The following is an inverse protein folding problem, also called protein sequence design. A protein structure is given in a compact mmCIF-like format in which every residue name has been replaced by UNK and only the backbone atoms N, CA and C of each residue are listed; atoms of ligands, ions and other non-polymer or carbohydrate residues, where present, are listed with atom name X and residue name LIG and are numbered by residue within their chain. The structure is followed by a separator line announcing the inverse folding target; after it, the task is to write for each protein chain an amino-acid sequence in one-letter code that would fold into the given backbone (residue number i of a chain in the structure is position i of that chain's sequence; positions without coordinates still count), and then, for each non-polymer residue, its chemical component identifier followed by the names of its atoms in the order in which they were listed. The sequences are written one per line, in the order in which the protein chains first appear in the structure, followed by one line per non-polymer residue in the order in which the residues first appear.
data_IF_243667498319
#
_entry.id   IF_243667498319
#
_cell.length_a   1.000
_cell.length_b   1.000
_cell.length_c   1.000
_cell.angle_alpha   90.00
_cell.angle_beta   90.00
_cell.angle_gamma   90.00
#
_symmetry.space_group_name_H-M   'P 1'
#
loop_
_entity.id
_entity.type
_entity.pdbx_description
1 polymer ?
#
# COMPACT_ATOMS: atom_id res chain seq x y z
N UNK A 1 -30.49 9.37 -5.12
CA UNK A 1 -29.29 8.82 -5.04
C UNK A 1 -29.32 7.39 -4.27
N UNK A 2 -28.96 6.43 -5.27
CA UNK A 2 -29.15 4.81 -4.48
C UNK A 2 -27.65 5.09 -3.60
N UNK A 3 -28.08 4.66 -2.09
CA UNK A 3 -26.92 4.43 -1.42
C UNK A 3 -26.46 3.37 -1.81
N UNK A 4 -25.33 2.97 -2.43
CA UNK A 4 -24.10 1.78 -2.50
C UNK A 4 -24.28 1.29 -1.39
N UNK A 5 -24.43 0.12 -1.35
CA UNK A 5 -24.56 -0.45 -0.20
C UNK A 5 -23.13 -0.86 -0.26
N UNK A 6 -22.37 -1.13 1.03
CA UNK A 6 -20.96 -0.96 0.39
C UNK A 6 -20.61 -2.40 1.79
N UNK A 7 -20.11 -3.48 0.90
CA UNK A 7 -20.09 -4.98 1.51
C UNK A 7 -18.48 -5.36 1.99
N UNK A 8 -18.61 -5.27 3.45
CA UNK A 8 -17.29 -6.14 3.65
C UNK A 8 -16.92 -7.21 3.64
N UNK A 9 -15.17 -7.25 3.01
CA UNK A 9 -15.31 -8.52 2.17
C UNK A 9 -13.69 -9.32 2.90
N UNK A 10 -14.25 -10.14 3.93
CA UNK A 10 -13.21 -10.93 5.03
C UNK A 10 -11.69 -11.05 4.61
N UNK A 11 -12.29 -12.04 3.14
CA UNK A 11 -11.31 -12.79 2.48
C UNK A 11 -10.13 -11.79 1.54
N UNK A 12 -10.35 -10.28 1.83
CA UNK A 12 -9.22 -9.39 1.62
C UNK A 12 -8.52 -9.03 3.03
N UNK A 13 -9.00 -9.50 3.99
CA UNK A 13 -8.15 -8.59 5.23
C UNK A 13 -6.65 -9.66 5.14
N UNK A 14 -6.30 -10.65 5.17
CA UNK A 14 -5.39 -11.08 4.65
C UNK A 14 -4.00 -10.65 4.24
N UNK A 15 -4.41 -10.37 3.09
CA UNK A 15 -3.91 -9.41 1.87
C UNK A 15 -3.39 -7.98 2.31
N UNK A 16 -4.47 -7.30 2.84
CA UNK A 16 -4.18 -5.87 3.55
C UNK A 16 -3.26 -5.97 4.47
N UNK A 17 -3.32 -6.77 5.44
CA UNK A 17 -3.19 -6.64 6.97
C UNK A 17 -0.87 -7.30 6.03
N UNK A 18 -1.11 -8.27 5.44
CA UNK A 18 0.38 -8.49 4.78
C UNK A 18 1.39 -7.31 4.28
N UNK A 19 0.23 -6.35 3.60
CA UNK A 19 0.79 -5.07 2.82
C UNK A 19 1.11 -4.01 3.60
N UNK A 20 0.18 -4.06 4.90
CA UNK A 20 0.67 -2.68 6.05
C UNK A 20 1.97 -2.89 7.06
N UNK A 21 2.69 -4.36 6.43
CA UNK A 21 3.52 -4.48 7.15
C UNK A 21 5.38 -3.78 6.66
N UNK A 22 5.80 -2.98 7.87
CA UNK A 22 7.15 -2.10 7.98
C UNK A 22 7.82 -2.22 6.76
N UNK A 23 8.23 -3.94 7.08
CA UNK A 23 9.17 -4.32 6.20
C UNK A 23 8.83 -4.48 4.89
N UNK A 24 7.84 -5.32 4.56
CA UNK A 24 7.16 -5.19 3.39
C UNK A 24 7.30 -4.09 2.67
N UNK A 25 6.79 -2.71 3.18
CA UNK A 25 6.36 -1.67 2.53
C UNK A 25 7.56 -0.68 2.22
N UNK A 26 9.23 -1.04 2.87
CA UNK A 26 10.08 -0.83 2.56
C UNK A 26 10.79 -1.66 1.67
N UNK A 27 10.37 -3.11 1.37
CA UNK A 27 11.18 -3.77 0.17
C UNK A 27 10.14 -3.52 -0.93
N UNK A 28 9.46 -2.82 -1.06
CA UNK A 28 8.67 -2.35 -2.00
C UNK A 28 8.67 -1.06 -2.81
N UNK A 29 9.29 -0.18 -1.78
CA UNK A 29 9.79 1.02 -1.69
C UNK A 29 10.96 0.89 -2.19
N UNK A 30 11.95 -0.02 -2.15
CA UNK A 30 13.59 0.25 -2.01
C UNK A 30 13.94 -1.29 -3.28
N UNK A 31 12.95 -2.34 -3.21
CA UNK A 31 13.62 -3.34 -4.65
C UNK A 31 12.79 -3.17 -5.68
N UNK A 32 11.44 -2.53 -5.44
CA UNK A 32 10.46 -2.42 -6.70
C UNK A 32 10.35 -1.33 -7.49
N UNK A 33 10.48 -0.13 -6.54
CA UNK A 33 10.28 1.28 -7.08
C UNK A 33 11.62 2.35 -6.84
N UNK A 34 12.80 1.43 -6.24
CA UNK A 34 13.94 1.73 -6.22
C UNK A 34 14.52 2.86 -5.38
N UNK A 35 13.67 3.45 -4.44
CA UNK A 35 13.83 4.63 -3.83
C UNK A 35 14.12 4.02 -1.82
N UNK A 36 15.44 4.50 -1.27
CA UNK A 36 15.49 3.49 -0.26
C UNK A 36 15.27 4.39 0.64
N UNK A 37 15.44 4.00 1.74
CA UNK A 37 15.23 4.83 3.13
C UNK A 37 13.85 5.35 3.71
N UNK A 38 12.79 4.75 3.48
CA UNK A 38 11.52 4.38 3.74
C UNK A 38 11.70 4.35 5.21
N UNK A 39 10.74 5.31 5.69
CA UNK A 39 10.72 5.19 7.40
C UNK A 39 9.27 4.97 7.28
N UNK A 40 8.74 3.91 8.43
CA UNK A 40 7.11 3.49 8.73
C UNK A 40 7.11 3.85 9.66
N UNK A 41 5.37 4.10 9.86
CA UNK A 41 5.08 4.27 11.17
C UNK A 41 3.77 3.48 11.22
N UNK A 42 3.17 2.28 11.51
CA UNK A 42 1.78 1.68 11.51
C UNK A 42 1.11 1.62 12.66
N UNK A 43 -0.31 1.48 12.44
CA UNK A 43 -1.01 1.28 13.67
C UNK A 43 -0.47 0.82 15.16
N UNK A 44 -0.01 -0.18 15.43
CA UNK A 44 0.36 -0.81 16.09
C UNK A 44 1.99 -0.89 17.18
N UNK A 45 2.62 0.17 15.93
CA UNK A 45 3.88 0.58 16.79
C UNK A 45 3.77 2.01 17.62
N UNK A 46 4.05 1.22 18.57
CA UNK A 46 4.01 2.03 20.23
C UNK A 46 3.89 3.43 19.95
N UNK A 47 2.87 3.82 19.95
CA UNK A 47 2.11 5.20 19.96
C UNK A 47 1.46 5.00 21.63
N UNK A 48 2.02 5.68 22.47
CA UNK A 48 1.33 5.63 23.63
C UNK A 48 -0.06 6.35 23.31
N UNK A 49 -1.38 6.38 24.69
CA UNK A 49 -2.57 7.12 24.06
C UNK A 49 -2.22 8.56 24.29
N UNK A 50 -0.89 8.71 24.92
CA UNK A 50 -0.61 10.10 24.74
C UNK A 50 0.06 10.48 23.32
N UNK A 51 0.55 9.99 22.89
CA UNK A 51 1.53 9.96 21.04
C UNK A 51 -0.02 9.83 20.35
N UNK A 52 -1.04 9.12 20.56
CA UNK A 52 -2.18 8.94 19.53
C UNK A 52 -3.07 10.77 19.67
N UNK A 53 -2.80 11.31 20.97
CA UNK A 53 -3.19 12.79 20.19
C UNK A 53 -1.98 13.99 19.80
N UNK A 54 -0.58 13.44 19.72
CA UNK A 54 0.36 13.89 19.19
C UNK A 54 0.78 13.02 17.62
N UNK A 55 -0.28 12.00 17.30
CA UNK A 55 -0.49 11.79 15.60
C UNK A 55 -0.54 12.98 14.79
N UNK A 56 -0.45 14.42 15.50
CA UNK A 56 -0.25 15.92 14.61
C UNK A 56 1.07 16.26 14.64
N UNK A 57 2.26 15.08 15.43
CA UNK A 57 3.56 15.46 15.38
C UNK A 57 4.18 13.75 14.41
N UNK A 58 3.90 14.40 13.33
CA UNK A 58 5.04 13.52 12.13
C UNK A 58 6.70 14.11 12.40
N UNK A 59 7.56 13.73 12.61
CA UNK A 59 8.46 14.52 13.20
C UNK A 59 9.04 15.25 11.86
N UNK A 60 9.71 16.00 12.11
CA UNK A 60 10.57 17.18 11.06
C UNK A 60 11.12 16.71 9.68
N UNK A 61 12.03 15.64 10.68
CA UNK A 61 12.87 15.23 9.61
C UNK A 61 12.54 13.67 9.09
N UNK A 62 10.53 13.03 8.90
CA UNK A 62 10.45 11.95 8.56
C UNK A 62 9.94 12.05 7.63
N UNK A 63 11.11 11.34 6.53
CA UNK A 63 10.43 10.32 5.06
C UNK A 63 10.01 9.32 4.90
N UNK A 64 9.12 9.03 4.52
CA UNK A 64 8.36 7.73 4.43
C UNK A 64 7.16 7.67 4.72
N UNK A 65 6.50 6.58 5.00
CA UNK A 65 4.65 6.18 5.28
C UNK A 65 4.19 6.40 6.39
N UNK A 66 2.96 7.26 6.74
CA UNK A 66 2.71 7.38 8.26
C UNK A 66 1.11 6.29 8.17
N UNK A 67 0.76 5.71 9.33
CA UNK A 67 -1.05 5.68 9.23
C UNK A 67 -1.57 6.69 10.99
N UNK A 68 -2.11 7.04 10.13
CA UNK A 68 -3.15 8.35 10.34
C UNK A 68 -4.15 8.39 10.23
N UNK A 69 -5.21 8.22 11.04
CA UNK A 69 -6.80 8.52 11.39
C UNK A 69 -7.25 8.24 10.18
N UNK A 70 -6.82 6.36 10.54
CA UNK A 70 -7.29 5.83 9.67
C UNK A 70 -6.75 5.26 7.69
N UNK A 71 -5.50 6.01 7.46
CA UNK A 71 -5.22 6.20 6.97
C UNK A 71 -3.57 6.32 6.23
N UNK A 72 -3.42 5.72 5.52
CA UNK A 72 -1.84 5.86 5.24
C UNK A 72 -1.06 7.01 4.15
N UNK A 73 -0.14 7.91 4.81
CA UNK A 73 0.19 9.03 3.89
C UNK A 73 1.38 9.12 4.16
N UNK A 74 1.94 9.16 3.01
CA UNK A 74 3.36 9.38 2.17
C UNK A 74 3.84 11.03 2.21
N UNK A 75 5.31 11.09 3.91
CA UNK A 75 5.84 12.41 3.62
C UNK A 75 6.59 12.94 3.00
N UNK A 76 7.50 13.63 2.32
CA UNK A 76 8.84 14.11 2.53
C UNK A 76 9.06 15.20 3.16
N UNK A 77 10.41 15.39 3.41
CA UNK A 77 11.26 16.69 3.91
C UNK A 77 11.32 17.30 2.39
N UNK A 78 11.22 18.62 2.06
CA UNK A 78 11.89 19.43 1.28
C UNK A 78 12.05 20.59 2.28
N UNK A 79 13.60 20.87 1.02
CA UNK A 79 14.72 21.97 2.39
C UNK A 79 14.19 22.65 3.39
N UNK A 80 14.57 22.13 4.64
CA UNK A 80 14.63 23.12 5.72
C UNK A 80 12.89 22.82 6.60
N UNK A 81 11.94 22.82 6.65
CA UNK A 81 10.43 22.56 6.84
C UNK A 81 9.18 22.12 6.49
N UNK A 82 9.31 22.62 4.81
CA UNK A 82 8.46 21.79 4.00
C UNK A 82 8.09 20.46 3.71
N UNK A 83 7.25 20.82 4.32
CA UNK A 83 6.71 18.46 3.94
C UNK A 83 5.74 18.67 2.98
N UNK A 84 6.05 18.34 2.02
CA UNK A 84 5.05 17.56 1.14
C UNK A 84 4.27 16.10 1.49
N UNK A 85 2.91 16.10 1.34
CA UNK A 85 2.37 14.95 1.49
C UNK A 85 1.69 14.42 0.14
N UNK A 86 1.94 13.15 0.37
CA UNK A 86 1.08 12.65 -0.40
C UNK A 86 -0.06 11.12 -0.03
N UNK A 87 -0.84 12.09 -0.44
CA UNK A 87 -2.57 11.19 0.22
C UNK A 87 -3.27 10.48 -0.92
N UNK A 88 -3.54 9.13 -1.23
CA UNK A 88 -4.28 8.30 -2.32
C UNK A 88 -5.68 9.09 -2.53
N UNK A 89 -6.23 10.13 -1.52
CA UNK A 89 -7.62 10.44 -1.75
C UNK A 89 -7.36 11.29 -2.27
N UNK A 90 -6.76 12.33 -1.92
CA UNK A 90 -6.36 14.05 -2.39
C UNK A 90 -6.04 13.64 -3.52
N UNK A 91 -4.74 12.69 -4.09
CA UNK A 91 -4.50 12.67 -5.08
C UNK A 91 -5.49 11.76 -6.21
N UNK A 92 -6.39 11.55 -6.12
CA UNK A 92 -7.67 10.60 -6.77
C UNK A 92 -7.30 9.49 -6.71
N UNK A 93 -6.46 8.59 -6.76
CA UNK A 93 -6.24 7.17 -7.07
C UNK A 93 -7.05 6.24 -5.84
N UNK A 94 -7.93 7.04 -5.05
CA UNK A 94 -8.40 5.67 -4.15
C UNK A 94 -9.84 6.55 -4.18
N UNK A 95 -10.80 6.02 -3.83
CA UNK A 95 -12.14 6.60 -3.44
C UNK A 95 -12.51 6.94 -1.92
N UNK A 96 -13.02 7.72 -1.88
CA UNK A 96 -13.50 8.12 -0.11
C UNK A 96 -13.94 7.43 0.57
N UNK A 97 -13.68 7.25 1.57
CA UNK A 97 -14.38 5.88 2.26
C UNK A 97 -13.47 4.34 2.42
N UNK A 98 -12.93 4.04 1.29
CA UNK A 98 -12.50 2.66 1.18
C UNK A 98 -10.90 2.71 1.92
N UNK A 99 -10.42 1.69 2.58
CA UNK A 99 -9.17 1.79 3.14
C UNK A 99 -8.64 0.62 2.50
N UNK A 100 -8.76 -0.54 1.45
CA UNK A 100 -8.33 -1.43 0.31
C UNK A 100 -6.78 -0.59 -0.29
N UNK A 101 -5.82 -1.29 0.22
CA UNK A 101 -4.09 -0.65 -0.45
C UNK A 101 -4.00 0.81 -0.87
N UNK A 102 -4.66 1.33 0.82
CA UNK A 102 -4.14 2.65 1.01
C UNK A 102 -2.68 2.71 1.35
N UNK A 103 -2.35 1.86 1.69
CA UNK A 103 -0.94 1.83 2.44
C UNK A 103 0.45 1.29 1.19
N UNK A 104 -0.44 0.36 0.02
CA UNK A 104 0.29 0.95 -1.06
C UNK A 104 0.38 1.84 -2.13
N UNK A 105 -0.70 2.81 -1.76
CA UNK A 105 -0.71 4.04 -2.32
C UNK A 105 0.10 4.78 -2.31
N UNK A 106 -0.16 4.64 -0.60
CA UNK A 106 0.84 5.82 -0.02
C UNK A 106 2.44 5.94 -0.02
N UNK A 107 3.16 4.52 -0.14
CA UNK A 107 4.24 3.63 -0.54
C UNK A 107 4.33 4.42 -2.09
N UNK A 108 3.94 3.86 -3.29
CA UNK A 108 3.92 4.12 -4.49
C UNK A 108 4.10 5.82 -4.74
N UNK A 109 3.25 6.39 -4.33
CA UNK A 109 3.09 8.41 -4.02
C UNK A 109 4.17 8.48 -3.46
N UNK A 110 4.97 8.28 -2.28
CA UNK A 110 6.18 8.77 -1.97
C UNK A 110 7.08 8.25 -2.27
N UNK A 111 7.43 6.98 -2.84
CA UNK A 111 8.59 6.38 -3.48
C UNK A 111 8.68 7.30 -5.32
N UNK A 112 7.66 7.48 -5.70
CA UNK A 112 7.57 8.52 -6.65
C UNK A 112 7.38 9.65 -6.92
N UNK A 113 7.39 10.66 -5.60
CA UNK A 113 6.90 11.85 -5.55
C UNK A 113 5.95 12.39 -6.05
N UNK A 114 4.82 11.07 -5.98
CA UNK A 114 3.43 11.82 -6.77
C UNK A 114 3.49 11.53 -8.51
N UNK A 115 4.52 11.16 -9.08
CA UNK A 115 4.28 11.00 -10.19
C UNK A 115 3.59 9.35 -10.29
N UNK A 116 2.54 9.55 -11.07
CA UNK A 116 1.64 8.54 -11.17
C UNK A 116 1.93 6.97 -12.90
N UNK A 117 3.32 7.85 -13.20
CA UNK A 117 4.06 6.60 -14.12
C UNK A 117 5.03 6.02 -13.27
N UNK A 118 5.31 4.48 -13.74
CA UNK A 118 6.32 4.13 -13.03
C UNK A 118 6.32 3.28 -15.03
N UNK A 119 7.96 3.13 -14.77
CA UNK A 119 8.29 2.09 -15.97
C UNK A 119 9.94 1.84 -15.63
N UNK A 120 9.78 0.35 -15.70
CA UNK A 120 11.20 -0.07 -16.06
C UNK A 120 11.04 -1.02 -16.92
N UNK A 121 11.76 -1.95 -16.91
CA UNK A 121 12.08 -3.08 -18.11
C UNK A 121 10.78 -3.91 -18.06
N UNK A 122 10.33 -4.16 -17.31
CA UNK A 122 9.40 -5.29 -16.91
C UNK A 122 7.78 -4.73 -16.96
N UNK A 123 7.44 -3.44 -16.78
CA UNK A 123 6.28 -3.22 -16.50
C UNK A 123 6.05 -1.69 -16.88
N UNK A 124 5.24 -1.38 -17.02
CA UNK A 124 4.58 0.15 -17.64
C UNK A 124 3.69 0.32 -16.93
N UNK A 125 3.01 0.80 -15.69
CA UNK A 125 2.00 1.40 -15.30
C UNK A 125 2.00 2.72 -15.20
N UNK A 126 0.60 2.99 -15.29
CA UNK A 126 0.79 4.47 -15.07
C UNK A 126 -1.03 4.67 -14.35
N UNK A 127 -1.07 5.40 -13.35
CA UNK A 127 -2.43 5.29 -12.56
C UNK A 127 -3.16 6.44 -13.29
N UNK A 128 -4.46 6.41 -13.10
CA UNK A 128 -5.43 7.39 -13.52
C UNK A 128 -6.52 8.37 -12.63
N UNK A 129 -5.91 8.95 -11.89
CA UNK A 129 -7.42 9.87 -11.09
C UNK A 129 -8.85 9.50 -11.69
N UNK A 130 -9.11 8.65 -10.37
CA UNK A 130 -10.71 8.91 -10.83
C UNK A 130 -10.98 7.88 -10.76
N UNK A 131 -9.88 6.45 -11.62
CA UNK A 131 -10.60 5.30 -11.85
C UNK A 131 -9.67 4.08 -10.69
N UNK A 132 -10.62 4.40 -9.79
CA UNK A 132 -10.14 3.68 -8.70
C UNK A 132 -9.77 2.08 -8.72
N UNK A 133 -10.92 1.31 -9.37
CA UNK A 133 -10.81 -0.43 -9.68
C UNK A 133 -9.99 -0.30 -10.60
N UNK A 134 -9.33 0.47 -11.70
CA UNK A 134 -8.26 0.40 -12.63
C UNK A 134 -7.07 0.46 -11.87
N UNK A 135 -7.10 1.55 -10.82
CA UNK A 135 -5.66 1.68 -9.97
C UNK A 135 -5.62 0.55 -9.46
N UNK A 136 -6.50 -0.14 -8.65
CA UNK A 136 -6.19 -1.64 -7.76
C UNK A 136 -5.35 -2.64 -8.71
N UNK A 137 -6.11 -2.52 -9.80
CA UNK A 137 -5.11 -3.79 -10.79
C UNK A 137 -4.26 -3.26 -11.27
N UNK A 138 -3.46 -2.04 -11.41
CA UNK A 138 -2.37 -1.54 -11.41
C UNK A 138 -1.21 -1.78 -10.18
N UNK A 139 -1.60 -1.47 -9.50
CA UNK A 139 -1.04 -2.21 -7.73
C UNK A 139 -0.86 -3.04 -7.66
N UNK A 140 -1.72 -4.29 -8.02
CA UNK A 140 -2.22 -5.63 -8.23
C UNK A 140 -1.05 -5.55 -8.77
N UNK A 141 -0.61 -5.60 -10.28
CA UNK A 141 0.37 -5.86 -11.01
C UNK A 141 1.73 -5.73 -10.64
N UNK A 142 2.14 -4.04 -10.03
CA UNK A 142 3.57 -4.01 -9.52
C UNK A 142 3.31 -5.16 -8.55
N UNK A 143 2.69 -5.24 -7.43
CA UNK A 143 2.83 -6.25 -6.36
C UNK A 143 3.56 -7.65 -7.15
N UNK A 144 2.54 -7.75 -7.34
CA UNK A 144 2.79 -9.43 -7.97
C UNK A 144 4.12 -9.04 -8.71
N UNK A 145 5.31 -8.12 -9.92
CA UNK A 145 6.23 -8.38 -10.20
C UNK A 145 6.81 -8.47 -9.41
N UNK A 146 6.91 -7.41 -7.98
CA UNK A 146 7.93 -7.46 -6.91
C UNK A 146 7.84 -8.94 -6.18
N UNK A 147 7.07 -9.55 -6.18
CA UNK A 147 6.79 -10.88 -5.36
C UNK A 147 7.98 -12.00 -6.55
N UNK A 148 7.32 -11.99 -7.36
CA UNK A 148 8.14 -12.67 -8.43
C UNK A 148 9.36 -12.26 -8.50
N UNK A 149 9.88 -10.88 -8.68
CA UNK A 149 11.56 -10.65 -8.23
C UNK A 149 11.98 -11.23 -6.88
N UNK A 150 11.07 -11.00 -5.69
CA UNK A 150 11.39 -11.72 -4.73
C UNK A 150 11.34 -13.23 -4.71
N UNK A 151 10.55 -13.71 -5.14
CA UNK A 151 10.87 -15.29 -5.48
C UNK A 151 11.94 -15.92 -6.11
N UNK A 152 12.92 -14.78 -6.93
CA UNK A 152 13.92 -15.83 -7.99
C UNK A 152 14.90 -16.22 -6.91
N UNK A 153 14.94 -16.41 -5.76
CA UNK A 153 16.12 -17.17 -4.82
C UNK A 153 15.82 -17.77 -3.98
N UNK A 154 16.56 -18.31 -3.18
CA UNK A 154 16.09 -19.03 -1.60
C UNK A 154 15.86 -18.45 -0.92
N UNK A 155 16.41 -17.44 -0.58
CA UNK A 155 16.83 -16.51 0.39
C UNK A 155 16.24 -14.80 0.59
N UNK A 156 15.49 -14.61 -0.44
CA UNK A 156 14.04 -13.99 -0.87
C UNK A 156 13.04 -14.27 -0.68
N UNK A 157 12.42 -15.60 -0.82
CA UNK A 157 11.91 -16.46 -1.11
C UNK A 157 11.40 -17.09 0.68
N UNK A 158 12.50 -16.62 1.45
CA UNK A 158 12.33 -17.04 2.40
C UNK A 158 11.56 -15.85 3.50
N UNK A 159 12.72 -14.53 3.21
CA UNK A 159 11.80 -13.46 3.14
C UNK A 159 10.59 -12.93 3.52
N UNK A 160 10.31 -13.38 1.98
CA UNK A 160 8.19 -13.12 1.39
C UNK A 160 7.91 -14.16 3.07
N UNK A 161 8.28 -15.59 2.80
CA UNK A 161 7.08 -16.50 3.42
C UNK A 161 7.53 -15.82 4.86
N UNK A 162 8.37 -15.68 5.82
CA UNK A 162 8.69 -14.65 7.02
C UNK A 162 7.69 -13.62 7.19
N UNK A 163 7.99 -12.64 6.08
CA UNK A 163 7.08 -11.56 6.66
C UNK A 163 5.67 -11.42 5.64
N UNK A 164 5.12 -12.43 5.39
CA UNK A 164 3.64 -12.16 5.03
C UNK A 164 3.10 -13.17 5.79
N UNK A 165 3.18 -13.83 7.38
CA UNK A 165 3.08 -14.74 7.88
C UNK A 165 2.09 -13.41 9.28
N UNK A 166 0.94 -13.59 9.08
CA UNK A 166 0.01 -13.20 10.18
C UNK A 166 -0.61 -14.19 11.30
N UNK A 167 0.00 -13.90 12.17
CA UNK A 167 -0.37 -14.67 13.36
C UNK A 167 -2.29 -14.69 13.64
N UNK A 168 -3.21 -13.77 13.36
CA UNK A 168 -4.22 -13.71 12.96
C UNK A 168 -5.02 -14.43 12.00
N UNK A 169 -4.51 -14.08 10.50
CA UNK A 169 -4.70 -15.03 9.53
C UNK A 169 -3.41 -15.76 8.82
N UNK A 170 -3.27 -16.56 8.95
CA UNK A 170 -2.18 -17.48 8.29
C UNK A 170 -2.40 -17.54 7.15
N UNK A 171 -2.24 -16.63 6.35
CA UNK A 171 -2.27 -16.97 4.93
C UNK A 171 -0.87 -17.33 4.35
N UNK A 172 -0.96 -17.99 3.28
CA UNK A 172 0.29 -18.70 2.31
C UNK A 172 0.37 -17.47 1.44
N UNK A 173 1.94 -17.36 1.07
CA UNK A 173 2.36 -16.63 -0.10
C UNK A 173 1.46 -16.96 -1.36
N UNK A 174 1.17 -18.03 -1.41
CA UNK A 174 -0.01 -18.68 -2.44
C UNK A 174 -0.80 -17.87 -2.50
N UNK A 175 -2.02 -18.11 -1.71
CA UNK A 175 -3.25 -17.35 -1.19
C UNK A 175 -3.38 -15.78 -1.82
N UNK A 176 -2.15 -15.29 -1.22
CA UNK A 176 -1.59 -13.56 -1.72
C UNK A 176 -1.69 -13.52 -3.08
N UNK A 177 -0.54 -14.19 -3.50
CA UNK A 177 -0.55 -14.19 -4.90
C UNK A 177 -1.40 -14.58 -6.05
N UNK A 178 -2.38 -16.07 -5.51
CA UNK A 178 -3.57 -15.89 -6.18
C UNK A 178 -4.88 -14.67 -5.96
N UNK A 179 -5.02 -14.05 -4.84
CA UNK A 179 -5.32 -13.39 -4.71
C UNK A 179 -5.13 -11.66 -5.70
N UNK A 180 -3.89 -11.44 -5.79
CA UNK A 180 -3.27 -9.91 -6.79
C UNK A 180 -3.18 -10.76 -7.82
N UNK A 181 -3.31 -11.74 -8.17
CA UNK A 181 -3.70 -12.51 -10.00
C UNK A 181 -4.78 -12.07 -10.12
N UNK A 182 -6.08 -12.61 -9.62
CA UNK A 182 -7.42 -11.95 -9.51
C UNK A 182 -7.62 -10.71 -9.90
N UNK A 183 -6.97 -9.37 -8.80
CA UNK A 183 -7.41 -8.03 -8.68
C UNK A 183 -6.46 -7.72 -10.23
N UNK A 184 -5.30 -8.15 -10.50
CA UNK A 184 -4.51 -7.44 -11.80
C UNK A 184 -5.17 -8.15 -13.29
N UNK A 185 -5.70 -9.19 -13.04
CA UNK A 185 -6.77 -9.97 -14.37
C UNK A 185 -8.17 -9.57 -14.36
N UNK A 186 -8.66 -9.13 -13.31
CA UNK A 186 -10.37 -9.41 -13.31
C UNK A 186 -10.55 -8.48 -12.42
N UNK A 187 -11.51 -7.45 -13.62
CA UNK A 187 -11.91 -5.77 -13.46
C UNK A 187 -13.03 -6.05 -12.70
N UNK A 188 -14.13 -6.77 -12.79
CA UNK A 188 -15.42 -6.65 -12.36
C UNK A 188 -14.68 -7.03 -10.43
N UNK A 189 -13.62 -8.38 -10.28
CA UNK A 189 -13.54 -8.60 -9.02
C UNK A 189 -12.30 -7.38 -8.24
N UNK A 190 -11.62 -6.18 -8.96
CA UNK A 190 -11.20 -5.50 -8.72
C UNK A 190 -12.02 -4.43 -8.28
N UNK A 191 -13.27 -4.19 -9.11
CA UNK A 191 -14.50 -3.15 -9.04
C UNK A 191 -14.83 -3.45 -7.56
N UNK A 192 -15.47 -4.73 -7.31
CA UNK A 192 -15.93 -4.99 -6.01
C UNK A 192 -14.91 -4.74 -4.76
N UNK A 193 -13.69 -5.53 -5.20
CA UNK A 193 -12.49 -4.94 -4.07
C UNK A 193 -12.65 -3.75 -3.68
N UNK A 194 -12.90 -2.32 -5.35
CA UNK A 194 -12.25 -1.01 -5.02
C UNK A 194 -13.88 -0.47 -4.20
N UNK A 195 -14.83 -0.93 -3.48
CA UNK A 195 -16.31 -0.82 -3.32
C UNK A 195 -16.12 -1.41 -1.67
N UNK A 196 -15.49 -1.93 -0.95
CA UNK A 196 -15.60 -2.43 0.32
C UNK A 196 -14.78 -1.60 1.18
N UNK A 197 -15.30 -1.34 2.60
CA UNK A 197 -15.34 -0.79 3.63
C UNK A 197 -14.52 -1.23 4.27
N UNK A 198 -13.68 -0.51 5.32
CA UNK A 198 -13.32 -1.00 6.45
C UNK A 198 -14.43 -1.69 7.96
#
# INVERSE_FOLDING_TARGET
MNGLETEYHPEFQPLIDALGEENVLDSIAHDMLGREGMQVITPDGEMSALDRRRASQVPSDFSGVVYKSGHWIGYEVEEGEHRRKYNSYTENLQLPGTSNFCQSFATFLWARRGDFSFQNSELNITFVPGEYARNVQKMATLLLAWIHRMSADASTRKWLRDNFKSDEYPSSVEQLVSTLQRLASDFEYATEFSRGEE
#
